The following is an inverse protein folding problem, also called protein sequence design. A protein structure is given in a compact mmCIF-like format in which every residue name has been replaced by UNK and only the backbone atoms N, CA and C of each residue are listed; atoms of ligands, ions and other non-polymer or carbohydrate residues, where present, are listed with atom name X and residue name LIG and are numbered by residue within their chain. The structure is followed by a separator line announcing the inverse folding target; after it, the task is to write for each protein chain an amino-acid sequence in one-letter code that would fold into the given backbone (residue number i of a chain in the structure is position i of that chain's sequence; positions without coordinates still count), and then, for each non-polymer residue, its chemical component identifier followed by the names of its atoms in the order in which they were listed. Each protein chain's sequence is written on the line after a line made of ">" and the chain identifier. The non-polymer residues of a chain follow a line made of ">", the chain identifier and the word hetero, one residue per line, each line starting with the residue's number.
data_IF_509691641689
#
_entry.id   IF_509691641689
#
_cell.length_a   1.000
_cell.length_b   1.000
_cell.length_c   1.000
_cell.angle_alpha   90.00
_cell.angle_beta   90.00
_cell.angle_gamma   90.00
#
_symmetry.space_group_name_H-M   'P 1'
#
loop_
_entity.id
_entity.type
_entity.pdbx_description
1 polymer ?
#
# COMPACT_ATOMS: atom_id res chain seq x y z
N UNK A 1 23.41 -3.51 10.47
CA UNK A 1 22.93 -1.75 9.72
C UNK A 1 23.72 -1.77 8.79
N UNK A 2 23.47 -1.66 7.30
CA UNK A 2 24.70 -1.39 6.62
C UNK A 2 25.07 0.24 6.79
N UNK A 3 26.40 0.55 6.77
CA UNK A 3 26.78 1.90 7.27
C UNK A 3 26.32 2.89 6.50
N UNK A 4 26.01 2.78 4.97
CA UNK A 4 25.76 4.16 4.39
C UNK A 4 24.42 4.28 4.90
N UNK A 5 23.02 3.59 5.40
CA UNK A 5 21.79 3.17 5.37
C UNK A 5 22.24 4.25 7.15
N UNK A 6 23.25 3.77 7.92
CA UNK A 6 23.56 5.17 9.26
C UNK A 6 23.19 6.40 9.02
N UNK A 7 24.11 6.57 8.20
CA UNK A 7 24.40 7.89 7.83
C UNK A 7 23.58 8.94 6.78
N UNK A 8 22.41 8.12 6.17
CA UNK A 8 21.58 8.66 5.34
C UNK A 8 20.25 9.72 6.49
N UNK A 9 20.11 11.14 6.20
CA UNK A 9 19.24 11.61 6.62
C UNK A 9 18.10 11.50 6.12
N UNK A 10 17.60 11.38 4.92
CA UNK A 10 16.37 10.60 4.39
C UNK A 10 16.33 9.14 3.89
N UNK A 11 15.01 8.70 4.53
CA UNK A 11 14.97 7.63 4.17
C UNK A 11 14.05 7.21 3.08
N UNK A 12 13.14 6.41 2.61
CA UNK A 12 12.56 6.28 1.54
C UNK A 12 12.15 4.37 1.98
N UNK A 13 11.31 4.11 2.60
CA UNK A 13 10.71 3.10 3.03
C UNK A 13 9.81 2.46 2.43
N UNK A 14 10.19 1.30 1.33
CA UNK A 14 9.29 1.37 0.71
C UNK A 14 8.44 -0.37 1.25
N UNK A 15 7.21 -1.06 1.82
CA UNK A 15 6.54 -2.08 1.67
C UNK A 15 5.62 -2.99 0.84
N UNK A 16 5.50 -3.87 0.69
CA UNK A 16 4.82 -4.57 -0.29
C UNK A 16 3.83 -5.30 0.13
N UNK A 17 2.55 -5.48 -0.39
CA UNK A 17 1.51 -6.38 -0.01
C UNK A 17 1.50 -7.50 0.77
N UNK A 18 2.16 -7.89 0.49
CA UNK A 18 2.57 -9.29 0.76
C UNK A 18 3.32 -9.23 2.59
N UNK A 19 3.98 -7.84 2.83
CA UNK A 19 4.13 -7.73 4.06
C UNK A 19 3.34 -7.21 5.36
N UNK A 20 2.43 -6.53 4.80
CA UNK A 20 0.92 -5.74 5.45
C UNK A 20 -0.41 -6.69 5.15
N UNK A 21 -0.26 -7.89 4.29
CA UNK A 21 -1.48 -8.60 4.30
C UNK A 21 -0.93 -10.43 4.35
N UNK A 22 -1.61 -10.63 4.62
CA UNK A 22 -2.03 -12.12 4.86
C UNK A 22 -2.24 -12.73 3.42
N UNK A 23 -1.60 -13.90 2.91
CA UNK A 23 -2.52 -14.70 1.91
C UNK A 23 -3.41 -14.87 1.41
N UNK A 24 -4.54 -15.11 2.57
CA UNK A 24 -5.76 -15.35 2.55
C UNK A 24 -6.57 -13.14 2.50
N UNK A 25 -6.18 -12.69 2.29
CA UNK A 25 -6.35 -11.01 1.95
C UNK A 25 -6.89 -10.81 3.23
N UNK A 26 -6.50 -10.65 4.49
CA UNK A 26 -6.76 -10.21 5.17
C UNK A 26 -5.52 -9.14 6.08
N UNK A 27 -5.39 -8.59 6.69
CA UNK A 27 -4.22 -7.32 6.97
C UNK A 27 -3.42 -7.81 8.32
N UNK A 28 -2.34 -7.57 8.06
CA UNK A 28 -1.19 -8.40 9.01
C UNK A 28 -1.50 -7.26 9.94
N UNK A 29 -2.47 -6.91 10.97
CA UNK A 29 -2.06 -6.09 11.68
C UNK A 29 -0.87 -5.89 13.17
N UNK A 30 -0.23 -7.19 13.00
CA UNK A 30 0.88 -7.59 13.90
C UNK A 30 2.40 -6.70 13.12
N UNK A 31 2.30 -7.19 11.73
CA UNK A 31 3.49 -6.54 11.56
C UNK A 31 3.60 -5.19 11.14
N UNK A 32 2.12 -4.48 10.66
CA UNK A 32 1.67 -3.00 10.83
C UNK A 32 2.42 -2.30 11.98
N UNK A 33 2.29 -2.50 13.49
CA UNK A 33 2.53 -2.33 14.66
C UNK A 33 3.61 -2.71 14.62
N UNK A 34 4.85 -3.26 14.06
CA UNK A 34 6.61 -3.17 14.09
C UNK A 34 6.56 -2.22 13.55
N UNK A 35 6.29 -2.29 11.99
CA UNK A 35 6.20 -1.38 11.21
C UNK A 35 6.28 0.09 11.53
N UNK A 36 5.44 0.46 12.52
CA UNK A 36 5.07 1.50 13.07
C UNK A 36 6.15 2.27 13.92
N UNK A 37 6.76 1.22 15.07
CA UNK A 37 7.25 1.02 16.47
C UNK A 37 8.62 1.31 15.44
N UNK A 38 8.98 0.85 14.11
CA UNK A 38 10.43 1.14 13.47
C UNK A 38 10.47 2.53 13.11
N UNK A 39 9.72 3.11 12.19
CA UNK A 39 9.21 3.87 11.60
C UNK A 39 9.12 5.24 13.11
N UNK A 40 8.94 5.03 13.92
CA UNK A 40 8.99 5.97 15.24
C UNK A 40 10.60 6.25 15.66
N UNK A 41 11.24 4.89 15.70
CA UNK A 41 12.34 5.00 16.29
C UNK A 41 13.26 5.69 15.02
N UNK A 42 13.13 5.44 14.18
CA UNK A 42 13.87 6.31 13.11
C UNK A 42 13.38 7.87 13.15
N UNK A 43 12.47 8.13 13.19
CA UNK A 43 12.37 9.69 13.35
C UNK A 43 12.52 9.99 14.60
N UNK A 44 12.40 9.29 16.09
CA UNK A 44 13.19 9.64 16.89
C UNK A 44 14.70 9.77 17.27
N UNK A 45 15.26 9.50 16.53
CA UNK A 45 17.00 9.67 15.67
C UNK A 45 17.08 10.36 14.62
N UNK A 46 16.25 11.58 14.19
CA UNK A 46 16.53 12.83 13.53
C UNK A 46 16.23 12.69 12.37
N UNK A 47 15.62 11.33 11.72
CA UNK A 47 15.65 10.89 10.45
C UNK A 47 14.27 11.10 9.42
N UNK A 48 14.63 11.77 8.61
CA UNK A 48 13.15 12.08 7.42
C UNK A 48 12.73 11.40 7.32
N UNK A 49 11.59 10.72 7.60
CA UNK A 49 11.25 9.44 7.09
C UNK A 49 10.07 9.31 6.27
N UNK A 50 10.11 8.61 4.91
CA UNK A 50 8.71 8.39 3.79
C UNK A 50 8.53 7.00 3.83
N UNK A 51 7.62 6.47 3.84
CA UNK A 51 6.47 5.13 3.84
C UNK A 51 5.90 5.49 2.84
N UNK A 52 5.67 4.62 2.08
CA UNK A 52 5.41 4.07 0.44
C UNK A 52 5.07 2.63 0.75
N UNK A 53 3.74 2.40 0.97
CA UNK A 53 3.04 1.21 0.85
C UNK A 53 1.95 0.23 -0.15
N UNK A 54 1.72 -0.28 -0.48
CA UNK A 54 1.28 -1.08 -0.74
C UNK A 54 -0.16 -1.60 -0.18
N UNK A 55 -1.23 -2.63 -0.74
CA UNK A 55 -1.96 -3.47 0.02
C UNK A 55 -3.15 -2.47 -0.02
N UNK A 56 -3.72 -1.25 -0.49
CA UNK A 56 -4.61 -0.51 -0.54
C UNK A 56 -5.49 -1.11 -1.20
N UNK A 57 -5.85 -1.64 -2.59
CA UNK A 57 -7.11 -2.73 -2.89
C UNK A 57 -7.37 -3.66 -1.72
N UNK A 58 -6.29 -4.41 -1.58
CA UNK A 58 -6.79 -5.75 -0.47
C UNK A 58 -7.46 -5.05 0.60
N UNK A 59 -7.09 -4.12 1.55
CA UNK A 59 -7.61 -3.87 2.28
C UNK A 59 -8.92 -2.84 1.66
N UNK A 60 -9.31 -2.81 0.82
CA UNK A 60 -10.53 -2.34 0.22
C UNK A 60 -11.56 -3.11 0.00
N UNK A 61 -10.75 -4.88 -0.50
CA UNK A 61 -11.46 -5.91 -1.21
C UNK A 61 -11.84 -6.28 0.35
N UNK A 62 -11.43 -6.37 1.49
CA UNK A 62 -11.42 -7.23 2.62
C UNK A 62 -12.72 -6.29 3.22
N UNK A 63 -12.46 -4.36 3.41
CA UNK A 63 -13.64 -3.95 3.81
C UNK A 63 -14.80 -3.91 3.38
N UNK A 64 -14.89 -4.23 1.64
CA UNK A 64 -15.94 -4.20 0.66
C UNK A 64 -16.73 -6.21 1.27
N UNK A 65 -15.80 -6.47 1.59
CA UNK A 65 -16.19 -8.58 1.78
C UNK A 65 -16.36 -9.24 0.23
N UNK A 66 -15.25 -8.47 -0.67
CA UNK A 66 -15.04 -8.50 -1.81
C UNK A 66 -13.93 -10.31 -1.19
N UNK A 67 -14.83 -11.13 -2.45
CA UNK A 67 -13.73 -12.32 -2.35
C UNK A 67 -13.01 -12.58 -3.43
N UNK A 68 -12.84 -11.44 -3.95
CA UNK A 68 -11.62 -11.59 -5.28
C UNK A 68 -11.28 -9.83 -5.68
N UNK A 69 -10.28 -9.82 -6.29
CA UNK A 69 -9.97 -8.47 -6.26
C UNK A 69 -10.60 -8.04 -7.40
N UNK A 70 -11.08 -7.01 -7.49
CA UNK A 70 -11.86 -6.24 -8.67
C UNK A 70 -11.24 -6.47 -10.06
N UNK A 71 -11.81 -7.06 -10.85
CA UNK A 71 -11.22 -6.66 -12.61
C UNK A 71 -11.67 -5.79 -13.45
N UNK A 72 -11.03 -4.54 -13.14
CA UNK A 72 -11.75 -3.63 -13.99
C UNK A 72 -10.71 -2.53 -14.23
N UNK A 73 -10.21 -2.57 -15.06
CA UNK A 73 -9.58 -1.26 -16.10
C UNK A 73 -10.93 -0.76 -16.71
N UNK A 74 -11.41 0.33 -16.09
CA UNK A 74 -11.97 0.85 -17.30
C UNK A 74 -11.44 2.18 -18.03
N UNK A 75 -10.97 1.17 -19.04
CA UNK A 75 -10.04 1.56 -20.26
C UNK A 75 -11.70 1.24 -21.43
N UNK A 76 -12.07 2.53 -21.63
CA UNK A 76 -13.04 2.86 -22.70
C UNK A 76 -14.01 1.78 -23.20
N UNK A 77 -15.11 1.83 -22.17
CA UNK A 77 -16.29 1.61 -22.84
C UNK A 77 -17.42 2.54 -22.90
N UNK A 78 -16.95 3.35 -24.29
CA UNK A 78 -17.62 4.10 -24.63
C UNK A 78 -19.26 3.68 -24.31
N UNK A 79 -20.38 4.53 -23.44
CA UNK A 79 -21.20 4.51 -23.27
C UNK A 79 -22.21 4.34 -24.42
N UNK A 80 -22.41 3.37 -24.57
CA UNK A 80 -23.47 3.63 -25.93
C UNK A 80 -24.97 4.15 -26.11
N UNK A 81 -24.49 5.20 -25.50
CA UNK A 81 -25.78 6.60 -25.75
C UNK A 81 -25.64 7.78 -26.53
N UNK A 82 -24.33 7.44 -27.00
CA UNK A 82 -24.12 8.63 -27.98
C UNK A 82 -24.22 8.65 -29.61
N UNK A 83 -24.64 7.48 -30.30
CA UNK A 83 -24.75 6.85 -31.69
C UNK A 83 -26.42 7.33 -32.09
N UNK A 84 -27.27 8.53 -31.17
CA UNK A 84 -28.95 9.19 -31.94
C UNK A 84 -28.39 10.19 -32.37
N UNK A 85 -27.20 10.89 -32.70
CA UNK A 85 -27.27 12.32 -33.01
C UNK A 85 -26.77 12.11 -33.97
N UNK A 86 -26.92 11.96 -35.24
CA UNK A 86 -26.10 12.58 -36.65
C UNK A 86 -26.81 11.71 -37.55
#
# INVERSE_FOLDING_TARGET
>A
MRESLKQCKRIVIKVGTSTLMYENGNINLRTIEKLARVLAELRNEGKEVVLVSSGAIGVGCRKLQLNERPKQFLSNKRLPLLDKAN
#
